data_IF_603651814740
#
_entry.id   IF_603651814740
#
_cell.length_a   1.000
_cell.length_b   1.000
_cell.length_c   1.000
_cell.angle_alpha   90.00
_cell.angle_beta   90.00
_cell.angle_gamma   90.00
#
_symmetry.space_group_name_H-M   'P 1'
#
loop_
_entity.id
_entity.type
_entity.pdbx_description
1 polymer ?
#
# COMPACT_ATOMS: atom_id res chain seq x y z
N UNK A 1 -13.67 5.55 -4.78
CA UNK A 1 -12.57 4.33 -4.50
C UNK A 1 -11.26 4.54 -4.79
N UNK A 2 -10.28 4.94 -5.92
CA UNK A 2 -9.27 4.79 -5.91
C UNK A 2 -8.60 5.70 -4.45
N UNK A 3 -9.31 6.78 -4.36
CA UNK A 3 -8.56 7.82 -2.99
C UNK A 3 -8.89 6.86 -1.65
N UNK A 4 -10.14 6.34 -1.69
CA UNK A 4 -10.40 5.01 -0.60
C UNK A 4 -9.71 4.23 -0.27
N UNK A 5 -9.11 3.56 -1.49
CA UNK A 5 -8.08 2.46 -1.34
C UNK A 5 -6.65 2.92 -1.10
N UNK A 6 -6.13 3.21 -1.88
CA UNK A 6 -4.72 4.54 -1.58
C UNK A 6 -4.41 5.31 -0.13
N UNK A 7 -5.55 6.24 0.19
CA UNK A 7 -5.38 6.39 1.64
C UNK A 7 -5.94 5.29 2.35
N UNK A 8 -5.08 5.12 2.95
CA UNK A 8 -4.97 3.84 3.94
C UNK A 8 -4.31 4.31 5.31
N UNK A 9 -3.68 3.38 5.58
CA UNK A 9 -2.85 2.86 6.93
C UNK A 9 -1.22 3.67 6.45
N UNK A 10 -1.11 3.46 5.15
CA UNK A 10 0.52 3.45 5.04
C UNK A 10 0.86 5.34 5.23
N UNK A 11 0.08 5.92 4.76
CA UNK A 11 0.83 7.15 4.71
C UNK A 11 0.92 7.95 6.56
N UNK A 12 -0.12 7.12 7.52
CA UNK A 12 0.05 7.55 8.62
C UNK A 12 1.30 6.36 9.64
N UNK A 13 1.98 5.56 8.87
CA UNK A 13 3.18 4.92 10.09
C UNK A 13 3.82 4.49 8.72
N UNK A 14 4.15 5.02 7.68
CA UNK A 14 5.61 5.34 7.07
C UNK A 14 6.49 6.66 6.86
N UNK A 15 5.66 7.31 7.60
CA UNK A 15 6.55 8.88 7.59
C UNK A 15 8.23 8.37 8.43
N UNK A 16 8.21 7.94 9.59
CA UNK A 16 9.22 7.80 10.03
C UNK A 16 9.78 6.25 9.63
N UNK A 17 9.32 5.59 8.90
CA UNK A 17 10.39 4.47 7.67
C UNK A 17 10.87 5.84 6.94
N UNK A 18 10.54 6.28 6.26
CA UNK A 18 11.25 7.39 5.23
C UNK A 18 12.15 8.06 6.01
N UNK A 19 11.76 8.50 7.07
CA UNK A 19 12.76 9.30 7.64
C UNK A 19 14.02 8.93 8.19
N UNK A 20 13.73 7.54 8.56
CA UNK A 20 14.60 6.90 8.87
C UNK A 20 15.28 6.87 7.78
N UNK A 21 15.17 5.89 6.73
CA UNK A 21 15.77 5.38 5.57
C UNK A 21 16.19 7.15 4.74
N UNK A 22 15.98 7.96 4.89
CA UNK A 22 16.36 9.22 4.59
C UNK A 22 17.41 9.91 5.58
N UNK A 23 17.45 9.02 6.62
CA UNK A 23 18.28 9.52 8.09
C UNK A 23 18.01 11.19 8.69
N UNK A 24 16.78 11.41 8.45
CA UNK A 24 16.44 12.27 9.06
C UNK A 24 16.27 13.29 8.17
N UNK A 25 16.93 13.40 6.99
CA UNK A 25 16.51 14.06 5.82
C UNK A 25 15.06 14.52 5.34
N UNK A 26 14.54 15.38 5.65
CA UNK A 26 13.00 15.49 5.52
C UNK A 26 13.39 16.42 3.96
N UNK A 27 14.29 16.72 3.02
CA UNK A 27 13.71 16.98 1.53
C UNK A 27 14.09 15.99 0.79
N UNK A 28 15.24 14.78 0.89
CA UNK A 28 15.06 13.61 0.56
C UNK A 28 14.33 12.86 0.26
N UNK A 29 13.03 12.65 1.69
CA UNK A 29 11.64 12.24 1.79
C UNK A 29 10.57 12.87 0.90
N UNK A 30 10.69 14.29 0.66
CA UNK A 30 10.05 15.16 0.04
C UNK A 30 10.12 14.53 -1.34
N UNK A 31 11.54 14.64 -1.70
CA UNK A 31 11.68 14.90 -3.50
C UNK A 31 11.46 12.63 -3.87
N UNK A 32 11.21 12.09 -2.58
CA UNK A 32 11.13 10.62 -2.47
C UNK A 32 9.79 10.74 -2.90
N UNK A 33 8.51 11.37 -2.09
CA UNK A 33 7.32 11.64 -2.19
C UNK A 33 7.01 12.03 -4.08
N UNK A 34 7.52 12.97 -4.20
CA UNK A 34 7.36 13.46 -5.30
C UNK A 34 7.93 12.27 -6.87
N UNK A 35 8.67 11.75 -6.50
CA UNK A 35 9.50 10.78 -7.85
C UNK A 35 8.63 9.48 -7.68
N UNK A 36 8.17 9.24 -6.65
CA UNK A 36 7.26 7.98 -6.43
C UNK A 36 5.73 8.79 -7.13
N UNK A 37 5.19 9.30 -6.65
CA UNK A 37 3.83 10.18 -6.54
C UNK A 37 3.53 10.03 -8.24
N UNK A 38 4.60 10.51 -8.95
CA UNK A 38 4.94 10.81 -10.67
C UNK A 38 4.84 9.80 -10.71
N UNK A 39 5.48 8.77 -10.80
CA UNK A 39 5.57 7.24 -10.93
C UNK A 39 3.80 6.26 -10.79
N UNK A 40 3.57 7.03 -10.14
CA UNK A 40 2.55 6.51 -10.08
C UNK A 40 1.02 7.23 -10.86
N UNK A 41 0.93 8.41 -11.17
CA UNK A 41 0.69 9.11 -12.11
C UNK A 41 0.59 8.58 -13.40
N UNK A 42 1.96 8.60 -13.54
CA UNK A 42 2.26 7.94 -14.80
C UNK A 42 1.66 6.58 -15.32
N UNK A 43 1.61 5.81 -14.25
CA UNK A 43 1.77 4.52 -14.23
C UNK A 43 0.00 4.26 -14.20
N UNK A 44 -0.99 5.38 -13.47
CA UNK A 44 -2.16 5.43 -14.27
C UNK A 44 -2.62 6.06 -15.42
N UNK A 45 -1.81 6.57 -15.53
CA UNK A 45 -2.24 7.16 -17.38
C UNK A 45 -2.61 5.99 -17.95
N UNK A 46 -1.03 4.91 -17.98
CA UNK A 46 -0.94 3.78 -18.50
C UNK A 46 -1.61 2.94 -18.63
N UNK A 47 -1.97 2.40 -16.86
CA UNK A 47 -3.21 1.54 -16.74
C UNK A 47 -4.82 1.47 -17.76
N UNK A 48 -4.86 3.29 -17.48
CA UNK A 48 -6.27 3.51 -18.18
C UNK A 48 -6.32 3.30 -19.43
N UNK A 49 -5.07 2.58 -20.36
CA UNK A 49 -5.15 2.41 -22.10
C UNK A 49 -6.02 1.20 -21.30
N UNK A 50 -5.12 -0.01 -20.46
CA UNK A 50 -5.77 -1.46 -20.74
C UNK A 50 -7.02 -1.24 -19.86
N UNK A 51 -7.72 -0.09 -19.02
CA UNK A 51 -8.92 -0.27 -18.61
C UNK A 51 -9.91 0.46 -19.64
N UNK A 52 -9.55 1.50 -20.80
CA UNK A 52 -10.03 1.64 -21.73
C UNK A 52 -10.85 0.73 -22.57
N UNK A 53 -9.80 -0.44 -23.44
CA UNK A 53 -9.37 -1.79 -23.86
C UNK A 53 -10.27 -2.52 -22.79
N UNK A 54 -10.39 -3.08 -22.08
CA UNK A 54 -10.63 -3.97 -21.01
C UNK A 54 -11.98 -3.59 -19.97
N UNK A 55 -13.08 -3.13 -20.20
CA UNK A 55 -13.99 -2.80 -19.14
C UNK A 55 -14.47 -3.65 -18.26
N UNK A 56 -13.61 -4.76 -18.02
CA UNK A 56 -14.13 -5.89 -17.60
C UNK A 56 -13.92 -6.03 -16.25
N UNK A 57 -14.61 -6.87 -15.18
CA UNK A 57 -13.79 -6.75 -13.74
C UNK A 57 -12.66 -8.11 -13.90
N UNK A 58 -11.49 -8.38 -12.80
CA UNK A 58 -10.90 -9.20 -12.60
C UNK A 58 -9.64 -7.92 -12.67
N UNK A 59 -9.38 -6.59 -13.01
CA UNK A 59 -8.38 -5.58 -13.14
C UNK A 59 -6.79 -6.24 -14.09
N UNK A 60 -5.83 -6.03 -13.37
CA UNK A 60 -4.33 -6.58 -13.31
C UNK A 60 -4.67 -7.88 -13.98
N UNK A 61 -5.37 -8.55 -13.34
CA UNK A 61 -5.40 -10.44 -13.70
C UNK A 61 -5.71 -10.17 -15.47
N UNK A 62 -6.85 -9.32 -15.64
CA UNK A 62 -7.32 -9.27 -17.10
C UNK A 62 -6.84 -9.05 -17.93
N UNK A 63 -5.59 -7.98 -17.45
CA UNK A 63 -4.90 -6.97 -18.30
C UNK A 63 -3.33 -7.96 -18.72
N UNK A 64 -2.92 -8.81 -17.57
CA UNK A 64 -1.99 -9.73 -17.45
C UNK A 64 -2.27 -10.86 -19.09
N UNK A 65 -3.42 -11.46 -18.57
CA UNK A 65 -4.06 -12.20 -19.87
C UNK A 65 -3.99 -12.05 -20.70
N UNK A 66 -4.59 -10.72 -21.36
CA UNK A 66 -5.10 -10.20 -22.63
C UNK A 66 -3.64 -10.04 -23.71
N UNK A 67 -2.18 -9.75 -22.56
CA UNK A 67 -1.53 -8.84 -23.22
C UNK A 67 0.01 -10.37 -23.10
N UNK A 68 -0.32 -11.05 -22.13
CA UNK A 68 1.02 -11.91 -21.86
C UNK A 68 0.29 -13.56 -21.81
N UNK A 69 -0.44 -13.91 -21.84
CA UNK A 69 -1.95 -15.37 -21.76
C UNK A 69 -1.89 -15.56 -20.53
N UNK A 70 -2.67 -17.06 -20.38
CA UNK A 70 -2.75 -17.65 -19.25
C UNK A 70 -2.15 -17.38 -18.45
N UNK A 71 -0.55 -17.92 -18.92
CA UNK A 71 0.20 -18.87 -18.15
C UNK A 71 0.59 -17.60 -17.20
N UNK A 72 0.96 -15.82 -17.39
CA UNK A 72 1.49 -15.46 -16.96
C UNK A 72 0.47 -14.72 -15.98
N UNK A 73 -0.95 -14.90 -16.58
CA UNK A 73 -2.22 -14.42 -15.51
C UNK A 73 -1.98 -15.42 -14.43
N UNK A 74 -1.49 -16.51 -14.78
CA UNK A 74 -1.73 -17.52 -13.67
C UNK A 74 -0.35 -17.09 -12.46
N UNK A 75 0.77 -16.92 -12.84
CA UNK A 75 1.28 -16.46 -11.46
C UNK A 75 1.05 -15.16 -11.17
N UNK A 76 0.41 -14.45 -11.85
CA UNK A 76 0.24 -13.13 -10.95
C UNK A 76 -0.94 -13.41 -10.28
N UNK A 77 -1.78 -14.43 -10.55
CA UNK A 77 -3.15 -15.15 -9.80
C UNK A 77 -2.64 -15.51 -8.81
N UNK A 78 -1.46 -16.39 -8.52
CA UNK A 78 -0.61 -17.39 -7.42
C UNK A 78 0.02 -16.23 -6.71
N UNK A 79 0.36 -15.28 -7.06
CA UNK A 79 1.30 -14.29 -5.84
C UNK A 79 0.22 -13.44 -5.64
N UNK A 80 -0.63 -13.36 -6.12
CA UNK A 80 -2.19 -12.17 -5.35
C UNK A 80 -2.38 -13.44 -4.38
N UNK A 81 -2.93 -14.65 -4.34
CA UNK A 81 -3.20 -15.62 -3.50
C UNK A 81 -2.11 -15.99 -2.65
N UNK A 82 -1.20 -16.29 -2.82
CA UNK A 82 -0.08 -16.92 -1.54
C UNK A 82 0.73 -15.10 -1.08
N UNK A 83 0.90 -14.09 -1.08
CA UNK A 83 1.87 -12.97 -0.84
C UNK A 83 1.51 -12.41 -0.59
N UNK A 84 0.47 -11.12 -1.82
CA UNK A 84 0.16 -9.98 -2.13
C UNK A 84 -0.65 -9.31 -1.31
N UNK A 85 -2.11 -10.38 -1.12
CA UNK A 85 -3.06 -9.69 -0.42
C UNK A 85 -2.78 -10.20 1.12
N UNK A 86 -2.45 -11.61 1.21
CA UNK A 86 -2.54 -11.68 2.72
C UNK A 86 -1.26 -11.29 3.21
N UNK A 87 -0.36 -11.14 2.60
CA UNK A 87 0.85 -10.48 3.91
C UNK A 87 0.22 -9.18 3.69
N UNK A 88 0.30 -8.33 2.90
CA UNK A 88 -0.36 -6.66 3.27
C UNK A 88 -1.68 -6.64 4.37
N UNK A 89 -2.96 -7.51 4.00
CA UNK A 89 -3.59 -8.03 5.16
C UNK A 89 -3.35 -7.98 6.53
N UNK A 90 -2.09 -9.08 6.69
CA UNK A 90 -1.54 -9.47 8.16
C UNK A 90 -0.53 -8.41 8.23
N UNK A 91 0.29 -7.30 7.72
CA UNK A 91 0.91 -6.07 8.62
C UNK A 91 -0.27 -4.94 8.30
N UNK A 92 -1.41 -5.13 7.86
CA UNK A 92 -2.48 -3.90 8.42
C UNK A 92 -3.33 -4.29 9.70
N UNK A 93 -3.60 -5.47 10.01
CA UNK A 93 -3.95 -6.06 11.09
C UNK A 93 -3.40 -5.41 12.54
N UNK A 94 -1.42 -6.16 12.27
CA UNK A 94 -0.57 -5.69 13.25
C UNK A 94 -0.63 -3.88 13.10
N UNK A 95 -0.60 -3.54 12.57
CA UNK A 95 -1.16 -1.68 12.62
C UNK A 95 -1.93 -1.71 12.92
N UNK A 96 -3.02 -2.06 13.16
CA UNK A 96 -4.28 -2.24 13.78
C UNK A 96 -4.02 -2.56 15.31
N UNK A 97 -3.32 -3.48 15.76
CA UNK A 97 -2.90 -3.69 16.88
C UNK A 97 -1.87 -2.69 17.65
N UNK A 98 -1.13 -2.31 16.89
CA UNK A 98 -0.26 -1.46 17.26
C UNK A 98 -0.71 0.21 18.11
N UNK A 99 -1.72 0.40 17.17
CA UNK A 99 -2.00 1.88 17.81
C UNK A 99 -3.61 1.30 18.74
N UNK A 100 -3.78 0.09 18.65
CA UNK A 100 -5.35 -0.37 20.09
C UNK A 100 -4.09 -0.16 21.25
N UNK A 101 -3.34 -1.24 21.27
CA UNK A 101 -2.38 -1.52 22.26
C UNK A 101 -1.96 -0.03 22.80
N UNK A 102 -0.90 1.15 21.90
CA UNK A 102 -0.99 2.37 22.15
C UNK A 102 -1.65 3.29 23.11
N UNK A 103 -2.79 3.10 22.48
CA UNK A 103 -4.35 3.63 23.25
C UNK A 103 -4.41 2.87 24.13
N UNK A 104 -4.58 1.77 24.35
CA UNK A 104 -4.97 0.96 26.22
C UNK A 104 -3.80 1.22 26.96
N UNK A 105 -2.32 1.17 26.62
CA UNK A 105 -1.43 1.60 27.40
C UNK A 105 -1.47 2.96 28.37
N UNK A 106 -2.34 3.73 27.71
CA UNK A 106 -2.60 5.21 27.72
C UNK A 106 -3.71 5.48 29.15
N UNK A 107 -4.17 4.24 29.44
CA UNK A 107 -5.76 4.26 30.16
C UNK A 107 -5.28 3.24 31.15
N UNK A 108 -4.51 2.43 31.06
CA UNK A 108 -4.16 0.70 31.77
C UNK A 108 -2.78 0.78 32.17
N UNK A 109 -1.78 1.44 32.03
CA UNK A 109 -0.85 1.78 32.54
C UNK A 109 0.00 0.74 31.92
N UNK A 110 0.48 0.10 31.06
CA UNK A 110 1.25 -0.98 30.82
C UNK A 110 2.32 -0.45 29.72
N UNK A 111 2.93 -1.30 29.56
CA UNK A 111 4.46 -1.07 28.16
C UNK A 111 3.73 -1.96 27.04
N UNK A 112 3.65 -1.42 26.27
CA UNK A 112 3.19 -2.35 24.34
C UNK A 112 4.24 -3.15 24.61
N UNK A 113 4.17 -4.37 24.14
CA UNK A 113 5.11 -5.56 23.42
C UNK A 113 4.46 -5.77 21.81
N UNK A 114 5.10 -6.02 21.01
CA UNK A 114 5.08 -6.85 20.12
C UNK A 114 3.98 -8.27 20.03
N UNK A 115 3.88 -8.80 20.88
CA UNK A 115 3.22 -9.94 21.54
C UNK A 115 1.57 -9.41 21.22
N UNK A 116 1.50 -8.00 22.25
CA UNK A 116 0.66 -7.26 22.33
C UNK A 116 -0.18 -6.80 20.97
N UNK A 117 0.69 -6.19 19.96
CA UNK A 117 0.27 -6.01 18.78
C UNK A 117 0.23 -6.80 17.70
N UNK A 118 0.32 -8.12 17.90
CA UNK A 118 0.65 -9.26 17.47
C UNK A 118 -1.35 -10.03 17.61
N UNK A 119 -1.54 -10.11 19.03
CA UNK A 119 -2.36 -10.54 19.55
C UNK A 119 -3.50 -9.61 19.39
N UNK A 120 -3.72 -8.56 19.68
CA UNK A 120 -5.18 -7.32 19.09
C UNK A 120 -4.90 -7.62 17.71
N UNK A 121 -4.49 -7.42 16.78
CA UNK A 121 -4.38 -7.77 15.42
C UNK A 121 -5.34 -8.90 14.83
N UNK A 122 -4.42 -9.92 15.84
CA UNK A 122 -5.37 -11.37 15.14
C UNK A 122 -6.84 -11.00 15.68
N UNK A 123 -7.12 -10.49 16.95
CA UNK A 123 -8.47 -10.51 17.43
C UNK A 123 -9.19 -9.46 16.31
N UNK A 124 -8.49 -8.81 16.11
CA UNK A 124 -9.24 -7.86 15.05
C UNK A 124 -9.51 -8.65 13.57
N UNK A 125 -8.54 -9.54 13.37
CA UNK A 125 -8.61 -10.40 11.81
C UNK A 125 -9.95 -11.21 12.17
N UNK A 126 -10.32 -11.88 13.08
CA UNK A 126 -10.88 -12.62 13.30
C UNK A 126 -12.67 -11.79 13.55
N UNK A 127 -12.47 -10.80 13.78
CA UNK A 127 -13.88 -9.70 14.20
C UNK A 127 -14.04 -9.54 12.62
N UNK A 128 -13.31 -8.69 12.00
CA UNK A 128 -13.56 -8.52 10.60
C UNK A 128 -13.40 -9.90 9.53
N UNK A 129 -13.20 -11.47 10.11
CA UNK A 129 -13.52 -12.03 8.93
C UNK A 129 -14.78 -12.33 9.30
N UNK A 130 -15.27 -12.47 10.58
CA UNK A 130 -16.57 -13.13 10.23
C UNK A 130 -17.93 -12.17 10.61
N UNK A 131 -17.49 -10.71 10.64
CA UNK A 131 -18.13 -10.22 9.59
C UNK A 131 -17.90 -9.84 8.28
N UNK A 132 -17.40 -10.15 7.66
CA UNK A 132 -17.22 -10.12 6.40
C UNK A 132 -17.49 -11.41 5.97
N UNK A 133 -18.04 -12.50 6.63
CA UNK A 133 -18.88 -13.62 5.98
C UNK A 133 -20.21 -13.32 6.13
N UNK A 134 -20.62 -13.12 7.12
CA UNK A 134 -21.94 -12.97 7.76
C UNK A 134 -22.97 -11.53 7.60
N UNK A 135 -22.24 -10.66 7.57
CA UNK A 135 -22.64 -9.08 6.87
C UNK A 135 -21.94 -7.98 5.70
N UNK A 136 -22.20 -8.80 4.68
CA UNK A 136 -20.46 -8.29 3.91
C UNK A 136 -21.80 -7.15 3.11
N UNK A 137 -22.63 -7.09 3.06
CA UNK A 137 -23.12 -5.66 2.92
C UNK A 137 -23.04 -4.61 4.13
N UNK A 138 -23.31 -4.84 4.60
CA UNK A 138 -22.60 -3.66 6.29
C UNK A 138 -21.26 -3.38 6.26
N UNK A 139 -19.68 -4.52 5.95
CA UNK A 139 -18.45 -4.48 5.66
C UNK A 139 -19.08 -3.20 4.25
N UNK A 140 -19.49 -3.64 3.86
CA UNK A 140 -19.21 -2.52 2.42
C UNK A 140 -19.67 -1.14 2.67
N UNK A 141 -20.42 -1.08 3.52
CA UNK A 141 -20.48 0.68 3.98
C UNK A 141 -20.09 0.87 5.19
N UNK A 142 -19.34 0.13 6.21
CA UNK A 142 -17.88 0.34 6.57
C UNK A 142 -16.92 1.11 5.93
N UNK A 143 -16.85 -0.22 4.88
CA UNK A 143 -15.55 0.59 3.86
C UNK A 143 -16.09 1.82 3.09
N UNK A 144 -17.07 2.11 2.95
CA UNK A 144 -17.26 3.83 2.31
C UNK A 144 -17.22 4.93 3.29
N UNK A 145 -17.83 4.60 4.43
CA UNK A 145 -17.31 5.24 5.82
C UNK A 145 -16.39 5.47 5.95
N UNK A 146 -15.45 4.73 6.45
CA UNK A 146 -14.20 4.92 6.81
C UNK A 146 -13.42 5.41 5.56
N UNK A 147 -13.89 5.42 4.38
CA UNK A 147 -13.03 6.54 3.26
C UNK A 147 -13.45 7.77 3.45
N UNK A 148 -14.64 8.35 3.91
CA UNK A 148 -14.67 9.58 3.96
C UNK A 148 -13.44 9.94 5.64
N UNK A 149 -13.91 9.32 6.65
CA UNK A 149 -13.40 9.38 7.53
C UNK A 149 -12.21 9.62 7.87
N UNK A 150 -10.90 8.84 6.88
CA UNK A 150 -9.70 8.83 6.42
C UNK A 150 -8.49 10.39 5.84
N UNK A 151 -9.75 10.86 5.21
CA UNK A 151 -9.41 12.13 5.04
C UNK A 151 -9.03 13.14 5.47
N UNK A 152 -10.35 13.32 6.92
CA UNK A 152 -9.82 14.26 7.42
C UNK A 152 -9.00 14.00 8.31
N UNK A 153 -8.29 13.31 9.11
CA UNK A 153 -7.02 14.08 9.70
C UNK A 153 -5.72 13.90 8.83
N UNK A 154 -5.52 13.86 7.49
CA UNK A 154 -4.83 14.31 6.91
C UNK A 154 -4.68 15.52 6.35
N UNK A 155 -5.99 15.96 6.30
CA UNK A 155 -6.63 17.55 5.73
C UNK A 155 -5.54 18.36 6.81
N UNK A 156 -6.43 17.96 8.04
CA UNK A 156 -5.89 18.85 9.53
C UNK A 156 -4.45 18.46 9.85
N UNK A 157 -4.04 17.55 9.57
CA UNK A 157 -2.24 17.71 9.60
C UNK A 157 -1.69 19.06 8.56
N UNK A 158 -2.41 18.62 7.36
CA UNK A 158 -1.75 19.47 6.55
C UNK A 158 -2.28 21.09 6.42
N UNK A 159 -3.58 20.95 7.19
CA UNK A 159 -3.26 22.50 7.45
C UNK A 159 -2.87 23.46 8.52
N UNK A 160 -2.56 22.40 9.32
CA UNK A 160 -1.15 22.63 10.38
C UNK A 160 -0.17 23.14 10.33
N UNK A 161 0.16 22.16 9.21
CA UNK A 161 1.79 22.24 8.58
C UNK A 161 1.93 24.11 8.08
N UNK A 162 0.70 23.83 6.84
CA UNK A 162 0.25 25.43 6.46
C UNK A 162 0.39 26.65 7.36
N UNK A 163 -0.85 26.77 8.49
CA UNK A 163 -0.59 27.41 9.33
C UNK A 163 1.45 27.84 9.83
N UNK A 164 1.51 26.69 10.68
CA UNK A 164 2.89 27.33 10.39
C UNK A 164 4.23 28.08 9.79
N UNK A 165 4.12 27.58 9.02
CA UNK A 165 4.72 28.06 7.61
C UNK A 165 4.78 29.74 7.53
N UNK A 166 2.78 29.97 7.72
CA UNK A 166 2.42 31.66 7.65
C UNK A 166 3.37 31.87 9.29
N UNK A 167 2.99 31.11 9.47
CA UNK A 167 3.55 32.27 11.19
C UNK A 167 5.19 32.23 11.64
N UNK A 168 5.79 31.44 10.40
CA UNK A 168 7.58 31.64 10.63
C UNK A 168 7.63 30.13 11.85
N UNK A 169 6.07 29.65 12.21
CA UNK A 169 6.87 28.93 13.26
C UNK A 169 7.39 27.10 12.59
N UNK A 170 8.46 27.29 11.92
CA UNK A 170 9.04 26.02 10.86
C UNK A 170 10.18 25.59 11.90
N UNK A 171 10.36 24.58 12.42
CA UNK A 171 11.29 23.88 12.98
C UNK A 171 12.92 24.11 12.43
N UNK A 172 13.67 25.15 13.00
CA UNK A 172 14.72 25.32 12.20
C UNK A 172 15.74 23.87 11.87
N UNK A 173 15.97 23.27 12.40
CA UNK A 173 16.49 21.83 11.61
C UNK A 173 15.51 21.29 10.40
N UNK A 174 14.34 21.80 10.13
CA UNK A 174 13.48 21.76 8.87
C UNK A 174 13.95 22.41 8.03
N UNK A 175 14.60 23.81 7.95
CA UNK A 175 14.87 24.57 7.25
C UNK A 175 15.58 24.17 5.98
N UNK A 176 15.73 24.55 4.40
CA UNK A 176 16.27 24.25 3.55
C UNK A 176 17.93 24.64 3.50
N UNK A 177 18.35 25.33 4.41
CA UNK A 177 19.82 25.89 4.67
C UNK A 177 20.27 25.32 5.87
N UNK A 178 19.73 24.20 6.51
CA UNK A 178 20.37 23.32 7.73
C UNK A 178 20.68 22.43 7.00
N UNK A 179 19.44 21.68 6.33
CA UNK A 179 19.68 20.25 5.15
C UNK A 179 20.49 20.26 4.27
N UNK A 180 20.86 21.69 3.83
CA UNK A 180 22.15 21.87 3.21
C UNK A 180 23.73 21.80 3.45
N UNK A 181 23.61 22.13 5.03
CA UNK A 181 24.87 22.25 5.49
C UNK A 181 25.01 21.35 6.24
N UNK A 182 23.90 19.97 6.67
CA UNK A 182 24.20 18.97 7.55
C UNK A 182 24.21 17.56 6.61
N UNK A 183 24.30 17.73 5.11
CA UNK A 183 24.68 16.65 4.75
C UNK A 183 25.73 15.88 4.96
N UNK A 184 25.46 15.10 5.62
CA UNK A 184 27.07 13.92 5.98
C UNK A 184 27.99 14.05 4.88
N UNK A 185 29.24 14.93 4.61
CA UNK A 185 30.12 14.37 3.69
C UNK A 185 30.54 13.49 2.54
N UNK A 186 29.95 11.95 3.37
CA UNK A 186 29.90 10.98 2.45
C UNK A 186 28.71 10.47 1.64
N UNK A 187 27.68 11.06 2.02
CA UNK A 187 26.27 10.22 1.35
C UNK A 187 25.78 11.49 0.54
N UNK A 188 25.52 10.84 -0.85
CA UNK A 188 24.83 11.62 -1.77
C UNK A 188 23.55 11.19 -1.32
N UNK A 189 22.96 12.72 -1.94
CA UNK A 189 21.28 12.57 -1.59
C UNK A 189 20.46 12.27 -2.07
N UNK A 190 21.00 11.81 -3.69
CA UNK A 190 20.08 10.68 -4.59
C UNK A 190 20.46 9.43 -3.98
N UNK A 191 21.34 8.81 -3.00
CA UNK A 191 20.84 7.52 -2.38
C UNK A 191 20.08 7.94 -1.23
N UNK A 192 19.94 8.65 -0.46
CA UNK A 192 18.56 8.81 0.32
C UNK A 192 17.48 8.95 0.12
N UNK A 193 17.56 9.82 -0.95
CA UNK A 193 15.98 9.74 -1.91
C UNK A 193 16.01 8.39 -2.15
N UNK A 194 16.35 7.39 -2.69
CA UNK A 194 16.33 6.09 -3.66
C UNK A 194 16.09 5.20 -2.26
N UNK A 195 16.47 5.26 -1.26
CA UNK A 195 16.18 4.49 0.15
C UNK A 195 14.74 4.75 0.33
N UNK A 196 14.31 6.06 0.54
CA UNK A 196 12.89 5.87 0.88
C UNK A 196 11.67 5.51 -0.19
N UNK A 197 11.96 5.59 -1.31
CA UNK A 197 11.07 4.80 -2.54
C UNK A 197 10.42 3.49 -1.83
N UNK A 198 11.00 2.81 -1.08
CA UNK A 198 9.91 1.29 -0.66
C UNK A 198 9.05 1.97 0.47
N UNK A 199 9.10 2.45 1.35
CA UNK A 199 7.70 2.79 2.28
C UNK A 199 7.33 3.73 1.73
N UNK A 200 7.41 4.99 1.12
CA UNK A 200 6.90 5.38 -0.03
C UNK A 200 5.69 4.71 -0.57
N UNK A 201 6.39 4.22 -1.75
CA UNK A 201 5.69 2.96 -2.66
C UNK A 201 4.67 2.42 -2.05
N UNK A 202 4.95 1.48 -0.77
CA UNK A 202 3.65 0.97 0.27
C UNK A 202 2.79 2.45 0.49
N UNK A 203 2.68 3.68 0.52
CA UNK A 203 1.82 4.42 1.24
C UNK A 203 1.19 4.29 -0.14
N UNK A 204 1.64 4.73 -1.60
CA UNK A 204 0.60 5.10 -2.70
C UNK A 204 0.45 3.60 -3.00
N UNK A 205 0.59 2.61 -2.73
CA UNK A 205 -0.16 1.20 -2.73
C UNK A 205 -1.72 1.65 -3.47
N UNK A 206 -2.11 0.60 -4.19
CA UNK A 206 -3.79 0.13 -4.38
C UNK A 206 -4.41 1.12 -4.87
N UNK A 207 -3.75 2.39 -6.00
CA UNK A 207 -4.36 2.93 -6.52
C UNK A 207 -5.14 2.03 -8.42
N UNK A 208 -4.58 0.86 -8.46
CA UNK A 208 -5.40 -0.14 -9.59
C UNK A 208 -6.09 -1.08 -9.13
N UNK A 209 -6.72 -0.91 -7.51
CA UNK A 209 -7.75 -1.64 -7.16
C UNK A 209 -9.38 -1.44 -7.62
N UNK A 210 -9.39 -0.14 -7.79
CA UNK A 210 -10.52 0.31 -8.70
C UNK A 210 -10.44 -0.47 -10.37
N UNK A 211 -9.80 -1.03 -10.53
CA UNK A 211 -10.10 -1.48 -12.24
C UNK A 211 -10.48 -3.27 -11.98
N UNK A 212 -10.24 -3.12 -10.75
CA UNK A 212 -10.72 -5.20 -10.42
C UNK A 212 -12.31 -4.86 -10.36
N UNK A 213 -13.11 -4.30 -10.37
CA UNK A 213 -14.81 -3.58 -10.51
C UNK A 213 -15.04 -2.71 -11.76
N UNK A 214 -13.93 -3.02 -12.82
CA UNK A 214 -14.67 -2.29 -13.98
C UNK A 214 -15.86 -2.51 -14.25
N UNK A 215 -16.27 -3.89 -14.64
CA UNK A 215 -17.91 -3.99 -14.93
C UNK A 215 -18.91 -3.19 -14.13
N UNK A 216 -18.85 -2.95 -12.99
CA UNK A 216 -19.61 -2.14 -11.87
C UNK A 216 -19.78 -0.66 -11.94
N UNK A 217 -18.83 -0.44 -13.00
CA UNK A 217 -18.45 1.12 -13.06
C UNK A 217 -19.05 1.35 -14.74
N UNK A 218 -20.66 2.65 -13.93
CA UNK A 218 -20.85 3.03 -15.25
C UNK A 218 -19.99 3.69 -16.18
N UNK A 219 -20.46 3.12 -17.71
CA UNK A 219 -19.51 3.87 -18.61
C UNK A 219 -17.81 3.71 -18.36
N UNK A 220 -17.17 2.28 -17.97
CA UNK A 220 -15.57 2.14 -17.11
C UNK A 220 -15.09 2.80 -18.04
N UNK A 221 -15.44 2.32 -19.44
CA UNK A 221 -13.87 3.05 -20.18
C UNK A 221 -13.72 4.11 -20.58
N UNK A 222 -14.73 5.10 -19.60
CA UNK A 222 -14.23 6.45 -19.85
C UNK A 222 -14.26 7.06 -18.32
N UNK A 223 -14.78 6.69 -17.26
CA UNK A 223 -14.71 6.91 -15.85
C UNK A 223 -13.64 6.34 -15.06
N UNK A 224 -13.53 4.96 -15.45
CA UNK A 224 -12.09 4.46 -15.03
C UNK A 224 -10.74 4.90 -15.00
N UNK A 225 -10.70 5.24 -16.15
CA UNK A 225 -9.61 6.01 -16.81
C UNK A 225 -9.35 7.37 -16.08
N UNK A 226 -10.43 8.25 -15.77
CA UNK A 226 -10.24 9.65 -14.99
C UNK A 226 -10.70 9.36 -13.52
N UNK A 227 -11.22 8.37 -13.48
CA UNK A 227 -11.24 7.52 -11.85
C UNK A 227 -9.40 7.51 -11.27
N UNK A 228 -9.07 7.11 -12.26
CA UNK A 228 -7.01 6.45 -11.41
C UNK A 228 -6.60 7.78 -11.87
N UNK A 229 -6.61 8.76 -13.25
CA UNK A 229 -5.70 9.92 -13.19
C UNK A 229 -5.77 10.93 -12.13
N UNK A 230 -7.23 11.20 -11.58
CA UNK A 230 -7.62 12.33 -11.03
C UNK A 230 -7.79 12.01 -9.22
N UNK A 231 -7.75 10.28 -9.18
CA UNK A 231 -7.55 10.14 -7.92
C UNK A 231 -6.57 9.92 -7.86
N UNK A 232 -5.05 9.90 -8.18
CA UNK A 232 -3.32 9.39 -8.06
C UNK A 232 -2.97 10.94 -7.75
N UNK A 233 -3.48 11.67 -8.58
CA UNK A 233 -3.10 13.36 -8.16
C UNK A 233 -3.25 13.81 -7.19
N UNK A 234 -4.73 13.61 -7.15
CA UNK A 234 -5.30 13.87 -5.40
C UNK A 234 -4.52 13.35 -4.25
N UNK A 235 -4.26 12.04 -4.71
CA UNK A 235 -3.66 11.60 -3.68
C UNK A 235 -2.18 11.67 -3.23
N UNK A 236 -1.15 12.03 -4.51
CA UNK A 236 -0.18 12.63 -4.25
C UNK A 236 0.13 14.31 -3.87
N UNK A 237 -1.26 15.16 -4.27
CA UNK A 237 -0.96 16.11 -3.40
C UNK A 237 -1.60 16.17 -1.87
N UNK A 238 -2.23 15.01 -1.49
CA UNK A 238 -3.07 15.06 0.02
C UNK A 238 -1.53 15.00 0.62
N UNK A 239 -0.76 13.57 0.09
CA UNK A 239 0.28 13.02 0.69
C UNK A 239 1.58 13.90 1.03
N UNK A 240 2.25 14.86 -0.12
CA UNK A 240 3.21 16.14 0.25
C UNK A 240 2.61 16.81 1.17
N UNK A 241 1.19 17.42 1.31
CA UNK A 241 0.79 18.60 2.02
C UNK A 241 0.64 17.95 3.28
N UNK A 242 0.22 16.17 3.70
CA UNK A 242 0.30 15.86 5.19
C UNK A 242 2.02 15.67 5.87
N UNK A 243 2.95 15.29 4.55
CA UNK A 243 3.72 14.66 5.53
C UNK A 243 4.81 15.96 5.56
N UNK A 244 4.88 17.63 4.55
CA UNK A 244 5.07 18.53 4.86
C UNK A 244 4.30 19.12 7.03
N UNK A 245 3.19 18.86 6.58
CA UNK A 245 2.60 18.96 7.38
C UNK A 245 3.26 19.29 8.91
N UNK A 246 3.69 17.99 9.43
CA UNK A 246 4.46 16.91 9.96
C UNK A 246 5.71 17.32 10.07
N UNK A 247 6.55 17.61 9.04
CA UNK A 247 8.06 17.83 9.68
C UNK A 247 8.25 19.50 9.51
N UNK A 248 6.97 20.37 8.89
CA UNK A 248 6.92 21.65 9.72
C UNK A 248 7.22 21.67 11.10
N UNK A 249 6.71 20.95 12.19
CA UNK A 249 6.38 20.86 13.32
C UNK A 249 7.53 20.21 14.21
N UNK A 250 8.26 18.96 13.39
CA UNK A 250 8.63 18.35 14.28
C UNK A 250 10.15 17.53 13.06
N UNK A 251 11.14 17.26 14.48
CA UNK A 251 12.51 17.22 13.36
C UNK A 251 12.85 15.63 12.66
N UNK A 252 13.33 15.29 11.98
CA UNK A 252 13.34 14.22 11.39
C UNK A 252 13.85 12.67 12.43
N UNK A 253 14.78 13.97 13.60
CA UNK A 253 15.43 12.77 14.50
C UNK A 253 14.01 12.65 15.81
N UNK A 254 13.36 13.56 15.85
CA UNK A 254 12.28 13.33 16.64
C UNK A 254 11.70 12.21 16.32
N UNK A 255 11.25 12.62 14.97
CA UNK A 255 9.93 11.29 14.32
C UNK A 255 10.94 10.00 14.30
N UNK A 256 12.06 9.86 13.96
CA UNK A 256 12.50 8.68 14.22
C UNK A 256 12.54 7.99 15.59
N UNK A 257 12.87 8.62 16.65
CA UNK A 257 12.77 7.94 17.89
C UNK A 257 11.14 7.71 18.17
N UNK A 258 10.61 8.27 17.92
CA UNK A 258 8.60 8.19 17.96
C UNK A 258 7.79 7.15 17.47
N UNK A 259 8.86 7.11 16.07
CA UNK A 259 8.53 5.79 15.15
C UNK A 259 6.91 5.92 15.29
N UNK A 260 6.19 4.39 15.38
CA UNK A 260 4.46 4.26 15.20
C UNK A 260 3.79 5.46 15.80
N UNK A 261 4.44 6.40 17.29
CA UNK A 261 3.97 7.19 17.90
C UNK A 261 3.76 8.69 17.68
N UNK A 262 4.72 8.88 16.45
CA UNK A 262 4.66 10.25 16.18
C UNK A 262 3.40 10.76 15.98
N UNK A 263 2.71 10.60 15.39
CA UNK A 263 1.33 11.47 15.10
C UNK A 263 0.61 11.68 16.45
N UNK A 264 0.37 10.72 17.65
CA UNK A 264 -0.16 10.75 18.71
C UNK A 264 0.56 11.99 19.15
N UNK A 265 2.29 12.19 19.21
CA UNK A 265 2.76 13.36 19.76
C UNK A 265 2.39 14.50 18.92
N UNK A 266 2.64 14.56 17.92
CA UNK A 266 2.54 15.61 16.68
C UNK A 266 1.01 15.92 17.44
N UNK A 267 -0.20 15.41 17.71
CA UNK A 267 -1.53 15.59 17.65
C UNK A 267 -1.52 16.36 19.14
N UNK A 268 -0.69 16.03 19.74
CA UNK A 268 -0.50 16.45 21.54
C UNK A 268 -0.39 17.75 21.62
N UNK A 269 0.96 18.06 20.78
CA UNK A 269 1.39 18.85 20.98
C UNK A 269 0.45 20.54 20.12
N UNK A 270 0.28 19.81 19.59
CA UNK A 270 -1.16 21.14 18.88
C UNK A 270 -2.54 21.44 19.36
N UNK A 271 -3.03 20.17 19.71
CA UNK A 271 -4.48 20.41 20.08
C UNK A 271 -4.80 19.37 21.74
N UNK A 272 -3.30 19.30 22.48
CA UNK A 272 -3.39 18.83 24.13
C UNK A 272 -3.55 17.12 23.56
N UNK A 273 -3.77 16.33 25.19
CA UNK A 273 -3.97 14.83 25.25
C UNK A 273 -5.48 14.75 24.29
N UNK A 274 -6.75 15.65 24.48
CA UNK A 274 -7.51 15.00 23.51
C UNK A 274 -7.63 15.57 22.52
N UNK A 275 -7.04 16.32 21.74
CA UNK A 275 -6.62 16.11 20.29
C UNK A 275 -5.65 14.96 20.21
N UNK A 276 -4.95 14.43 21.01
CA UNK A 276 -4.12 12.63 20.82
C UNK A 276 -4.56 11.89 20.64
N UNK A 277 -5.58 12.12 21.21
CA UNK A 277 -6.85 10.82 21.75
C UNK A 277 -7.80 10.92 20.55
N UNK A 278 -8.09 11.94 19.98
CA UNK A 278 -9.24 12.22 19.25
C UNK A 278 -8.40 11.46 17.45
N UNK A 279 -7.37 12.24 17.38
CA UNK A 279 -6.48 11.41 16.21
C UNK A 279 -5.57 10.46 16.66
N UNK A 280 -5.70 9.84 16.90
CA UNK A 280 -5.29 8.01 17.29
C UNK A 280 -6.72 7.32 17.08
N UNK A 281 -8.16 7.50 17.35
CA UNK A 281 -8.90 6.96 17.18
C UNK A 281 -9.08 6.67 15.38
N UNK A 282 -9.45 8.15 15.27
CA UNK A 282 -9.28 8.26 13.43
C UNK A 282 -8.49 7.61 12.78
N UNK A 283 -6.90 7.39 13.26
CA UNK A 283 -5.86 6.33 12.43
C UNK A 283 -6.44 5.07 12.56
N UNK A 284 -6.91 4.53 13.62
CA UNK A 284 -7.28 3.17 14.00
C UNK A 284 -8.52 3.11 13.03
N UNK A 285 -9.11 3.76 13.13
CA UNK A 285 -10.44 3.08 12.56
C UNK A 285 -10.13 3.31 11.14
N UNK A 286 -9.43 4.40 10.25
CA UNK A 286 -8.84 4.77 9.02
C UNK A 286 -7.75 2.99 8.57
N UNK A 287 -7.03 2.48 9.53
CA UNK A 287 -6.21 0.97 9.14
C UNK A 287 -7.11 0.37 9.60
N UNK A 288 -8.10 0.07 10.08
CA UNK A 288 -9.33 -1.06 10.12
C UNK A 288 -9.88 -1.13 8.98
N UNK A 289 -10.42 -0.18 8.45
CA UNK A 289 -11.07 0.30 7.12
C UNK A 289 -10.14 -0.24 5.96
N UNK A 290 -8.98 0.07 5.69
CA UNK A 290 -7.93 -0.27 4.96
C UNK A 290 -7.96 -1.99 5.23
N UNK A 291 -7.69 -2.16 6.03
CA UNK A 291 -7.27 -4.12 6.45
C UNK A 291 -8.70 -4.64 6.06
N UNK A 292 -9.86 -3.96 6.00
CA UNK A 292 -10.88 -4.62 6.35
C UNK A 292 -11.05 -5.27 4.56
N UNK A 293 -10.40 -3.99 3.63
CA UNK A 293 -10.55 -4.20 2.15
C UNK A 293 -10.29 -5.05 1.59
N UNK A 294 -8.75 -5.10 1.76
CA UNK A 294 -7.86 -6.27 1.69
C UNK A 294 -7.95 -7.27 2.11
N UNK A 295 -8.85 -7.73 3.42
CA UNK A 295 -9.18 -8.74 4.00
C UNK A 295 -10.50 -9.14 3.17
N UNK A 296 -11.25 -8.21 2.56
CA UNK A 296 -12.24 -8.94 1.46
C UNK A 296 -11.42 -9.10 -0.03
N UNK A 297 -10.63 -8.73 -0.56
CA UNK A 297 -9.67 -9.55 -1.45
C UNK A 297 -9.02 -10.79 -1.05
N UNK A 298 -8.51 -10.60 -0.15
CA UNK A 298 -8.08 -11.65 -0.09
C UNK A 298 -8.68 -13.29 0.45
N UNK A 299 -10.11 -12.49 0.78
CA UNK A 299 -11.49 -13.99 0.69
C UNK A 299 -11.75 -14.62 -0.66
N UNK A 300 -11.73 -13.32 -1.87
CA UNK A 300 -12.01 -13.72 -3.19
C UNK A 300 -11.19 -13.94 -3.92
N UNK A 301 -10.21 -14.09 -3.56
CA UNK A 301 -9.02 -14.52 -4.46
C UNK A 301 -8.53 -15.64 -4.97
N UNK A 302 -8.42 -16.70 -3.61
CA UNK A 302 -8.45 -18.34 -3.80
C UNK A 302 -9.79 -18.74 -4.39
N UNK A 303 -10.92 -18.11 -4.36
CA UNK A 303 -12.01 -18.52 -5.67
C UNK A 303 -11.52 -18.13 -6.85
N UNK A 304 -11.40 -16.62 -7.08
CA UNK A 304 -10.65 -16.36 -8.52
C UNK A 304 -9.81 -17.03 -9.04
N UNK A 305 -8.79 -17.19 -8.68
CA UNK A 305 -7.53 -18.23 -8.50
C UNK A 305 -8.03 -19.76 -9.36
N UNK A 306 -8.64 -20.43 -8.49
CA UNK A 306 -9.58 -21.52 -8.72
C UNK A 306 -10.48 -21.74 -10.21
N UNK A 307 -10.78 -20.37 -10.49
CA UNK A 307 -11.37 -20.24 -11.91
C UNK A 307 -10.46 -20.43 -12.95
N UNK A 308 -9.61 -19.61 -12.66
CA UNK A 308 -8.47 -19.68 -13.70
C UNK A 308 -7.37 -20.99 -13.91
N UNK A 309 -7.10 -22.15 -13.14
CA UNK A 309 -6.85 -23.05 -12.88
C UNK A 309 -8.10 -24.47 -12.85
N UNK A 310 -8.78 -24.68 -13.71
CA UNK A 310 -9.86 -25.34 -13.44
C UNK A 310 -9.19 -27.05 -13.59
N UNK A 311 -8.23 -27.22 -13.44
CA UNK A 311 -7.79 -28.63 -13.31
C UNK A 311 -7.68 -28.74 -11.89
N UNK A 312 -7.93 -27.72 -10.85
CA UNK A 312 -7.45 -27.73 -9.06
C UNK A 312 -8.80 -27.47 -8.41
N UNK A 313 -9.68 -28.61 -8.35
CA UNK A 313 -11.38 -29.03 -7.71
C UNK A 313 -10.67 -28.95 -6.02
N UNK A 314 -9.23 -28.46 -6.14
CA UNK A 314 -8.78 -28.81 -4.42
C UNK A 314 -9.26 -28.13 -3.93
N UNK A 315 -9.79 -29.06 -2.34
CA UNK A 315 -10.41 -27.45 -0.88
C UNK A 315 -12.17 -26.65 -2.06
N UNK A 316 -12.66 -27.49 -2.82
CA UNK A 316 -13.35 -26.79 -3.51
C UNK A 316 -13.51 -25.20 -3.08
N UNK A 317 -12.52 -24.24 -3.75
CA UNK A 317 -12.61 -23.31 -3.30
C UNK A 317 -13.39 -22.27 -4.51
N UNK A 318 -13.91 -22.92 -5.48
CA UNK A 318 -14.95 -22.56 -6.80
C UNK A 318 -16.60 -22.51 -5.60
N UNK A 319 -16.71 -22.89 -4.90
CA UNK A 319 -17.78 -23.24 -4.21
C UNK A 319 -17.97 -21.87 -3.60
N UNK A 320 -19.71 -21.44 -3.56
CA UNK A 320 -20.16 -20.22 -2.76
C UNK A 320 -20.86 -20.67 -1.97
N UNK A 321 -21.16 -20.28 -0.87
CA UNK A 321 -22.10 -20.72 -0.12
C UNK A 321 -23.30 -20.49 -0.12
N UNK A 322 -24.54 -21.15 -0.33
CA UNK A 322 -25.89 -20.68 -0.47
C UNK A 322 -26.65 -19.21 0.74
N UNK A 323 -25.97 -19.86 1.43
CA UNK A 323 -26.32 -18.73 2.85
C UNK A 323 -25.98 -17.45 2.90
N UNK A 324 -24.50 -17.42 2.84
CA UNK A 324 -23.66 -16.37 3.05
C UNK A 324 -23.22 -15.71 1.80
N UNK A 325 -23.57 -15.96 0.75
CA UNK A 325 -23.33 -15.78 -0.56
C UNK A 325 -21.89 -15.50 -1.08
N UNK A 326 -20.51 -16.24 -0.15
CA UNK A 326 -19.48 -15.99 0.35
C UNK A 326 -18.82 -17.19 0.11
N UNK A 327 -17.40 -17.18 -0.39
CA UNK A 327 -16.61 -18.42 -0.81
C UNK A 327 -15.94 -18.76 0.96
N UNK A 328 -16.88 -19.74 1.43
CA UNK A 328 -16.40 -19.91 2.36
C UNK A 328 -14.73 -20.57 2.50
N UNK A 329 -14.76 -21.50 1.19
CA UNK A 329 -13.72 -22.25 1.53
C UNK A 329 -12.26 -21.69 1.18
N UNK A 330 -12.56 -20.46 0.19
CA UNK A 330 -11.78 -19.98 -0.15
C UNK A 330 -11.25 -19.03 0.76
N UNK A 331 -12.08 -18.21 1.84
CA UNK A 331 -12.11 -17.23 2.89
C UNK A 331 -11.33 -18.02 3.83
N UNK A 332 -11.49 -19.36 4.02
CA UNK A 332 -10.75 -19.98 5.31
C UNK A 332 -9.06 -20.24 5.20
N UNK A 333 -9.04 -20.83 3.72
CA UNK A 333 -7.80 -20.70 3.04
C UNK A 333 -6.73 -19.35 3.61
N UNK A 334 -7.48 -18.38 3.24
CA UNK A 334 -6.98 -16.85 3.21
C UNK A 334 -6.56 -16.42 4.52
N UNK A 335 -7.62 -16.74 5.46
CA UNK A 335 -7.78 -16.81 7.00
C UNK A 335 -6.36 -17.82 7.43
N UNK A 336 -5.95 -18.73 7.05
CA UNK A 336 -4.73 -19.19 7.50
C UNK A 336 -3.83 -19.23 7.40
N UNK A 337 -3.63 -18.32 5.89
CA UNK A 337 -2.41 -17.88 4.99
C UNK A 337 -1.88 -16.44 5.41
N UNK A 338 -2.97 -15.40 5.96
CA UNK A 338 -2.87 -14.50 6.77
C UNK A 338 -2.35 -14.57 8.33
N UNK A 339 -2.89 -15.60 9.06
CA UNK A 339 -2.65 -16.17 10.42
C UNK A 339 -0.93 -16.40 10.08
N UNK A 340 -0.70 -16.98 9.04
CA UNK A 340 0.82 -17.10 8.99
C UNK A 340 1.79 -16.13 8.47
N UNK A 341 1.45 -15.35 8.11
CA UNK A 341 2.04 -13.97 7.86
C UNK A 341 2.24 -12.99 8.87
N UNK A 342 1.00 -13.68 9.72
CA UNK A 342 1.25 -12.54 11.28
C UNK A 342 1.78 -13.08 12.42
N UNK A 343 2.55 -14.37 12.04
CA UNK A 343 3.39 -15.04 12.81
C UNK A 343 4.67 -14.82 12.38
N UNK A 344 4.91 -14.54 11.18
CA UNK A 344 5.88 -14.24 10.49
C UNK A 344 6.32 -12.49 10.76
N UNK A 345 5.16 -11.74 10.40
CA UNK A 345 5.26 -10.17 10.94
C UNK A 345 5.90 -10.01 12.60
N UNK A 346 4.94 -11.23 13.37
CA UNK A 346 5.62 -10.64 14.96
C UNK A 346 6.85 -11.53 15.12
N UNK A 347 7.55 -12.38 14.49
CA UNK A 347 8.81 -12.84 14.59
C UNK A 347 9.43 -12.00 14.15
N UNK A 348 10.01 -11.49 12.85
CA UNK A 348 10.92 -10.40 12.48
C UNK A 348 10.56 -8.81 13.35
N UNK A 349 9.52 -8.31 13.54
CA UNK A 349 9.23 -7.25 15.00
C UNK A 349 9.83 -7.50 16.18
N UNK A 350 10.28 -8.88 16.41
CA UNK A 350 10.48 -9.59 17.79
C UNK A 350 12.21 -10.04 18.01
N UNK A 351 12.34 -9.95 16.57
CA UNK A 351 13.91 -10.71 16.53
C UNK A 351 15.28 -9.53 16.29
N UNK A 352 15.79 -9.50 17.42
CA UNK A 352 16.84 -8.15 17.16
C UNK A 352 17.78 -8.06 16.04
N UNK A 353 17.80 -9.45 15.06
CA UNK A 353 18.28 -8.79 13.90
C UNK A 353 17.62 -7.73 13.23
N UNK A 354 16.56 -8.41 12.99
CA UNK A 354 15.28 -7.98 12.04
C UNK A 354 15.31 -6.58 11.96
N UNK A 355 15.11 -5.98 13.48
CA UNK A 355 14.83 -4.68 14.46
C UNK A 355 15.76 -3.76 14.15
N UNK A 356 17.20 -4.18 14.71
CA UNK A 356 18.38 -3.74 14.07
C UNK A 356 18.80 -2.97 12.77
N UNK A 357 18.36 -4.19 11.55
CA UNK A 357 17.73 -3.94 10.40
C UNK A 357 17.11 -3.06 9.50
N UNK A 358 15.68 -2.90 10.22
CA UNK A 358 14.35 -1.99 10.07
C UNK A 358 13.75 -2.79 9.03
N UNK A 359 13.73 -4.74 8.90
CA UNK A 359 13.62 -5.28 7.91
C UNK A 359 12.25 -4.94 7.93
N UNK A 360 11.48 -4.70 6.44
CA UNK A 360 10.12 -4.21 6.33
C UNK A 360 9.94 -5.73 5.62
N UNK A 361 8.81 -6.57 6.46
CA UNK A 361 8.07 -7.15 5.47
C UNK A 361 6.92 -6.86 4.33
N UNK A 362 6.65 -5.30 4.52
CA UNK A 362 5.83 -4.84 3.36
C UNK A 362 6.00 -4.20 2.35
N UNK A 363 7.87 -4.56 2.24
CA UNK A 363 8.26 -4.51 0.96
C UNK A 363 8.19 -5.58 -0.29
N UNK A 364 7.84 -6.51 0.34
CA UNK A 364 8.01 -7.82 -0.68
C UNK A 364 6.89 -7.34 -1.69
N UNK A 365 5.76 -7.44 -1.25
CA UNK A 365 4.41 -7.58 -2.28
C UNK A 365 4.66 -6.14 -3.03
N UNK A 366 5.03 -5.22 -2.88
CA UNK A 366 5.32 -4.08 -3.00
C UNK A 366 6.45 -4.19 -4.70
N UNK A 367 7.44 -4.55 -4.04
CA UNK A 367 8.57 -5.37 -5.12
C UNK A 367 8.05 -5.98 -6.48
N UNK A 368 6.65 -7.21 -6.16
CA UNK A 368 6.07 -7.89 -7.11
C UNK A 368 5.08 -6.60 -7.85
N UNK A 369 4.44 -5.97 -6.97
CA UNK A 369 3.36 -5.65 -7.96
C UNK A 369 4.29 -4.35 -9.19
N UNK A 370 5.36 -3.86 -8.70
CA UNK A 370 6.17 -2.91 -9.53
C UNK A 370 6.60 -3.80 -10.59
N UNK A 371 7.44 -5.07 -10.12
CA UNK A 371 7.62 -6.03 -11.77
C UNK A 371 6.52 -5.99 -12.57
N UNK A 372 5.06 -6.06 -12.15
CA UNK A 372 3.64 -6.59 -13.01
C UNK A 372 3.67 -5.55 -13.40
N UNK A 373 3.51 -3.93 -12.96
CA UNK A 373 3.52 -3.13 -13.72
C UNK A 373 4.27 -2.59 -14.99
N UNK A 374 5.66 -2.77 -14.99
CA UNK A 374 6.57 -2.71 -15.19
C UNK A 374 5.90 -3.48 -16.58
N UNK A 375 6.22 -4.80 -16.52
CA UNK A 375 5.57 -6.08 -17.43
C UNK A 375 4.69 -5.26 -18.37
N UNK A 376 3.34 -4.70 -17.64
CA UNK A 376 2.55 -4.57 -18.49
C UNK A 376 2.30 -3.18 -19.28
N UNK A 377 3.35 -1.97 -18.14
CA UNK A 377 3.73 -0.87 -19.18
C UNK A 377 4.51 -1.12 -20.34
N UNK A 378 5.29 -2.21 -20.64
CA UNK A 378 5.90 -2.55 -21.51
C UNK A 378 5.26 -3.48 -22.85
N UNK A 379 4.38 -4.23 -22.21
CA UNK A 379 3.04 -4.74 -23.03
C UNK A 379 2.61 -3.43 -23.78
N UNK A 380 1.93 -2.94 -23.31
CA UNK A 380 1.78 -1.73 -23.99
C UNK A 380 2.21 -1.18 -25.47
N UNK A 381 3.55 -1.34 -25.71
CA UNK A 381 4.17 -0.69 -27.05
C UNK A 381 3.89 -1.87 -28.27
N UNK A 382 3.40 -2.88 -27.51
CA UNK A 382 2.77 -3.80 -29.03
C UNK A 382 1.20 -3.68 -28.98
N UNK A 383 0.89 -2.92 -28.37
CA UNK A 383 -0.58 -2.67 -28.48
C UNK A 383 -0.39 -1.29 -29.32
N UNK A 384 0.34 -0.39 -29.05
CA UNK A 384 0.41 0.86 -29.38
C UNK A 384 1.32 0.75 -31.10
N UNK A 385 1.31 -0.13 -31.40
CA UNK A 385 2.63 -1.15 -33.00
C UNK A 385 0.60 -1.30 -33.52
N UNK A 386 -0.26 -2.40 -33.27
CA UNK A 386 -1.28 -3.06 -33.51
C UNK A 386 -2.59 -1.60 -33.73
N UNK A 387 -2.23 -0.58 -33.64
CA UNK A 387 -3.37 0.74 -33.00
C UNK A 387 -4.54 0.45 -32.78
N UNK A 388 -4.74 -0.62 -31.64
CA UNK A 388 -5.87 -0.54 -30.66
C UNK A 388 -6.63 0.65 -30.56
N UNK A 389 -5.99 1.22 -30.14
CA UNK A 389 -5.98 2.75 -29.43
C UNK A 389 -7.00 4.08 -29.73
N UNK A 390 -7.60 4.59 -29.65
CA UNK A 390 -7.70 6.06 -30.55
C UNK A 390 -7.17 6.76 -29.53
N UNK A 391 -6.70 8.10 -30.17
CA UNK A 391 -5.80 9.48 -29.39
C UNK A 391 -5.03 9.56 -30.26
N UNK A 392 -4.40 10.50 -29.63
CA UNK A 392 -3.17 10.65 -29.89
C UNK A 392 -1.39 9.55 -29.08
N UNK A 393 -1.78 8.66 -29.96
CA UNK A 393 -0.41 7.79 -30.21
C UNK A 393 1.05 8.10 -29.39
N UNK A 394 1.70 9.26 -29.85
CA UNK A 394 2.73 10.25 -29.33
C UNK A 394 2.96 9.90 -27.79
N UNK A 395 1.52 10.74 -27.67
CA UNK A 395 1.31 10.88 -26.28
C UNK A 395 1.09 9.88 -25.34
N UNK A 396 0.02 8.89 -25.95
CA UNK A 396 -0.13 7.79 -25.28
C UNK A 396 1.32 6.40 -24.74
N UNK A 397 2.64 6.36 -25.90
CA UNK A 397 3.60 6.26 -25.78
C UNK A 397 4.66 6.87 -25.31
N UNK A 398 4.67 8.34 -25.46
CA UNK A 398 5.75 8.94 -23.95
C UNK A 398 5.18 8.80 -22.42
N UNK A 399 3.63 8.64 -22.21
CA UNK A 399 3.52 8.32 -20.72
C UNK A 399 3.42 6.82 -20.33
N UNK A 400 3.73 5.89 -21.25
CA UNK A 400 4.02 4.36 -20.89
C UNK A 400 5.50 4.53 -20.46
N UNK A 401 6.50 4.98 -21.59
CA UNK A 401 8.15 5.41 -21.43
C UNK A 401 8.56 6.01 -19.88
N UNK A 402 7.44 7.17 -19.67
CA UNK A 402 7.31 7.85 -18.11
C UNK A 402 7.39 6.81 -17.38
N UNK A 403 6.26 6.14 -17.35
CA UNK A 403 6.05 4.95 -16.49
C UNK A 403 6.88 4.05 -15.83
N UNK A 404 7.65 3.57 -17.05
CA UNK A 404 8.46 2.78 -17.16
C UNK A 404 9.48 3.33 -16.01
N UNK A 405 9.70 4.41 -16.70
CA UNK A 405 11.97 4.90 -16.05
C UNK A 405 10.63 5.47 -14.69
N UNK A 406 9.73 5.92 -14.26
CA UNK A 406 9.19 5.74 -12.55
C UNK A 406 9.28 4.29 -12.07
N UNK A 407 9.17 3.37 -12.68
CA UNK A 407 8.53 2.12 -12.19
C UNK A 407 10.12 1.26 -12.20
N UNK A 408 11.17 1.53 -12.84
CA UNK A 408 12.38 1.01 -12.65
C UNK A 408 13.20 1.90 -11.91
N UNK A 409 12.86 3.15 -11.85
CA UNK A 409 13.67 4.15 -10.70
C UNK A 409 13.32 3.56 -9.53
N UNK A 410 11.73 3.23 -9.32
CA UNK A 410 11.58 2.83 -7.73
C UNK A 410 12.42 1.30 -7.81
N UNK A 411 12.16 0.34 -8.39
CA UNK A 411 12.75 -0.93 -8.43
C UNK A 411 14.24 -0.88 -8.03
N UNK A 412 14.58 0.15 -8.93
CA UNK A 412 16.06 -0.12 -9.12
C UNK A 412 16.81 0.92 -7.05
N UNK A 413 16.03 1.78 -6.90
CA UNK A 413 15.96 2.57 -5.30
C UNK A 413 15.98 1.69 -4.15
N UNK A 414 14.73 1.08 -4.56
CA UNK A 414 14.38 -0.24 -3.72
C UNK A 414 15.60 -1.63 -3.55
N UNK A 415 16.09 -1.77 -4.61
CA UNK A 415 17.35 -3.01 -5.22
C UNK A 415 18.68 -2.25 -4.24
N UNK A 416 18.64 -1.29 -4.13
CA UNK A 416 19.95 -0.43 -3.48
C UNK A 416 19.74 0.18 -1.88
N UNK A 417 18.33 -0.18 -1.83
CA UNK A 417 18.25 0.06 0.14
C UNK A 417 18.19 -1.42 0.49
N UNK A 418 18.68 -1.15 1.86
CA UNK A 418 18.90 -1.80 2.96
C UNK A 418 17.63 -3.15 3.17
N UNK A 419 18.07 -4.30 2.89
CA UNK A 419 17.59 -5.53 2.49
C UNK A 419 16.60 -6.23 1.12
N UNK A 420 17.13 -4.29 0.28
CA UNK A 420 16.72 -4.52 -0.95
C UNK A 420 16.69 -5.89 -1.66
N UNK A 421 17.84 -6.41 -1.68
CA UNK A 421 18.50 -7.60 -2.14
C UNK A 421 17.53 -9.05 -1.89
N UNK A 422 16.97 -8.70 -0.25
CA UNK A 422 16.03 -10.00 0.14
C UNK A 422 14.89 -9.79 -0.23
N UNK A 423 14.27 -8.69 -0.32
CA UNK A 423 12.99 -8.24 -0.67
C UNK A 423 12.70 -9.14 -2.22
N UNK A 424 13.58 -8.77 -3.54
CA UNK A 424 13.73 -9.66 -4.59
C UNK A 424 13.72 -10.85 -4.67
N UNK A 425 14.86 -11.69 -3.70
CA UNK A 425 14.91 -13.09 -3.62
C UNK A 425 14.00 -13.61 -3.10
N UNK A 426 13.21 -13.39 -2.11
CA UNK A 426 12.00 -13.99 -1.57
C UNK A 426 10.74 -13.77 -2.66
N UNK A 427 10.41 -12.51 -3.30
CA UNK A 427 9.26 -12.42 -4.39
C UNK A 427 9.96 -13.41 -5.53
N UNK A 428 10.86 -13.63 -6.10
CA UNK A 428 11.40 -14.53 -7.16
C UNK A 428 11.19 -16.13 -6.82
N UNK A 429 11.32 -16.39 -5.21
CA UNK A 429 11.52 -17.82 -4.62
C UNK A 429 9.98 -17.94 -4.85
N UNK A 430 8.98 -16.55 -4.32
CA UNK A 430 7.16 -17.06 -4.41
C UNK A 430 7.10 -17.29 -6.13
N UNK A 431 7.32 -16.82 -6.75
CA UNK A 431 7.38 -17.23 -8.46
C UNK A 431 7.82 -18.59 -8.78
N UNK A 432 8.88 -18.72 -8.10
CA UNK A 432 8.96 -19.84 -8.18
C UNK A 432 7.97 -21.26 -7.72
N UNK A 433 7.85 -20.92 -6.59
CA UNK A 433 7.14 -22.06 -6.14
C UNK A 433 5.93 -22.21 -6.92
N UNK A 434 5.09 -20.97 -7.30
CA UNK A 434 4.04 -21.02 -8.44
C UNK A 434 4.47 -22.05 -10.10
N UNK A 435 5.65 -22.08 -10.20
CA UNK A 435 5.66 -23.26 -11.32
C UNK A 435 6.12 -24.77 -10.82
N UNK A 436 6.54 -24.41 -9.91
CA UNK A 436 6.45 -26.04 -9.03
C UNK A 436 5.13 -26.90 -8.57
N UNK A 437 4.22 -26.01 -8.26
CA UNK A 437 2.43 -26.00 -8.67
C UNK A 437 1.52 -26.16 -9.48
N UNK A 438 2.23 -25.45 -10.36
CA UNK A 438 1.29 -25.66 -11.43
C UNK A 438 1.98 -27.26 -12.40
N UNK A 439 0.59 -28.01 -12.79
CA UNK A 439 0.44 -29.06 -13.26
C UNK A 439 1.06 -28.68 -15.08
N UNK A 440 1.90 -29.84 -15.16
CA UNK A 440 2.20 -29.42 -16.71
C UNK A 440 1.34 -30.08 -17.42
N UNK A 441 0.03 -29.51 -17.54
CA UNK A 441 -1.54 -29.94 -18.51
C UNK A 441 -0.63 -29.63 -20.35
#
# INVERSE_FOLDING_TARGET
MVIGQVIGSGIFFKVDDVLFATQGNIFAGLFGFIIVGLSVIFGAISMANYAELLPKDGGILNYVDYRFGKNASYFVGWMYMSLFYPLLTAVLFTVSGIYIAHLCAEFLNFQPTALHFGLIGFVNLLIFFVFNIFRPRSSGIFQQLTTVLKVLPLIFIASMGILSLMKGNVEESNTFAYAAKNVKENQSLLVLIAASFIPISFAFDGWYVATQISGEIKNSSKNLPKALIIGTVSVMIIYISYYMGIVFRMSGEEIIQLKDTYITEFSRKIASDSGALVMQLFIIISVLGTANGLLLATIRVPYQFSNLDRSKKFLNLDHIDPKTKMPVNSALLGLGIITFYLIIYYITNSHPYFTANNFDLSAIPIVFIYLVNAALFVGLFRLFKKNVFTGNKFFKVLMAIIAILGTVTVLFGTATAPNGVTYFIVTIFFISAGFLLKKRT
#
